data_IF_756400622856
#
_entry.id   IF_756400622856
#
_cell.length_a   1.000
_cell.length_b   1.000
_cell.length_c   1.000
_cell.angle_alpha   90.00
_cell.angle_beta   90.00
_cell.angle_gamma   90.00
#
_symmetry.space_group_name_H-M   'P 1'
#
loop_
_entity.id
_entity.type
_entity.pdbx_description
1 polymer ?
#
# COMPACT_ATOMS: atom_id res chain seq x y z
N UNK A 1 -16.27 -7.48 -5.09
CA UNK A 1 -15.28 -6.69 -4.22
C UNK A 1 -16.19 -5.05 -3.26
N UNK A 2 -15.84 -5.49 -2.28
CA UNK A 2 -16.73 -4.54 -1.17
C UNK A 2 -16.88 -3.17 -1.48
N UNK A 3 -17.87 -2.19 -1.39
CA UNK A 3 -17.38 -1.18 -1.84
C UNK A 3 -16.60 -0.13 -0.06
N UNK A 4 -15.40 -0.73 0.07
CA UNK A 4 -14.68 -0.59 1.42
C UNK A 4 -13.14 -0.07 1.26
N UNK A 5 -13.05 0.03 -0.13
CA UNK A 5 -11.74 0.18 -0.57
C UNK A 5 -11.63 2.07 -0.67
N UNK A 6 -10.77 2.89 -0.22
CA UNK A 6 -10.45 3.92 0.07
C UNK A 6 -8.80 4.36 -0.58
N UNK A 7 -8.80 5.48 -1.66
CA UNK A 7 -7.49 6.04 -2.05
C UNK A 7 -7.28 7.13 -0.71
N UNK A 8 -6.13 7.35 -0.80
CA UNK A 8 -5.50 8.30 -0.17
C UNK A 8 -4.39 9.03 -1.07
N UNK A 9 -4.87 10.12 -1.49
CA UNK A 9 -4.12 11.13 -2.34
C UNK A 9 -3.85 12.41 -1.90
N UNK A 10 -3.05 13.05 -2.66
CA UNK A 10 -3.31 14.12 -2.22
C UNK A 10 -2.09 14.91 -2.74
N UNK A 11 -1.58 16.45 -2.70
CA UNK A 11 -0.29 17.19 -3.37
C UNK A 11 0.75 17.42 -3.09
N UNK A 12 0.85 16.76 -1.52
CA UNK A 12 2.06 16.90 -0.35
C UNK A 12 2.85 15.90 -0.86
N UNK A 13 4.08 16.11 0.12
CA UNK A 13 4.81 15.16 -0.13
C UNK A 13 4.63 13.65 0.05
N UNK A 14 5.28 12.52 -0.28
CA UNK A 14 4.82 11.36 0.19
C UNK A 14 5.48 11.19 1.58
N UNK A 15 6.31 11.55 2.38
CA UNK A 15 6.14 11.33 3.42
C UNK A 15 4.84 11.60 4.72
N UNK A 16 4.50 12.91 4.24
CA UNK A 16 3.15 13.67 4.95
C UNK A 16 2.10 13.12 4.10
N UNK A 17 1.69 12.60 3.85
CA UNK A 17 0.50 11.40 3.02
C UNK A 17 0.92 10.07 3.47
N UNK A 18 1.68 9.42 3.68
CA UNK A 18 2.00 8.07 4.12
C UNK A 18 1.84 7.83 5.89
N UNK A 19 2.61 9.28 6.18
CA UNK A 19 2.31 9.38 7.37
C UNK A 19 0.62 9.62 8.13
N UNK A 20 0.02 10.32 7.59
CA UNK A 20 -1.44 10.66 7.55
C UNK A 20 -2.27 9.08 7.20
N UNK A 21 -1.65 8.90 5.96
CA UNK A 21 -2.41 7.56 6.00
C UNK A 21 -2.58 6.25 7.18
N UNK A 22 -1.24 6.22 7.63
CA UNK A 22 -1.01 5.46 9.06
C UNK A 22 -2.15 5.99 10.21
N UNK A 23 -1.69 7.34 10.43
CA UNK A 23 -2.39 7.95 11.65
C UNK A 23 -4.17 7.54 10.95
N UNK A 24 -4.00 7.59 9.69
CA UNK A 24 -5.97 7.33 10.00
C UNK A 24 -6.46 5.90 9.98
N UNK A 25 -5.16 5.01 9.74
CA UNK A 25 -5.88 3.48 9.75
C UNK A 25 -5.43 3.13 11.85
N UNK A 26 -4.82 3.84 12.32
CA UNK A 26 -4.68 3.57 13.60
C UNK A 26 -6.07 4.57 14.23
N UNK A 27 -6.16 5.23 14.12
CA UNK A 27 -7.80 6.32 14.47
C UNK A 27 -8.92 5.16 14.45
N UNK A 28 -8.97 4.54 13.13
CA UNK A 28 -10.27 3.83 12.62
C UNK A 28 -10.52 2.30 13.54
N UNK A 29 -9.05 2.03 13.70
CA UNK A 29 -8.85 0.52 14.41
C UNK A 29 -9.45 1.22 15.76
N UNK A 30 -9.12 2.03 16.73
CA UNK A 30 -8.91 2.26 17.77
C UNK A 30 -10.83 2.53 17.84
N UNK A 31 -11.43 2.47 17.14
CA UNK A 31 -12.58 3.22 16.94
C UNK A 31 -13.95 1.85 16.74
N UNK A 32 -12.90 0.36 16.58
CA UNK A 32 -13.57 -0.74 16.20
C UNK A 32 -13.78 -0.80 14.74
N UNK A 33 -13.35 0.08 14.19
CA UNK A 33 -13.37 -0.48 12.48
C UNK A 33 -12.00 -0.91 12.25
N UNK A 34 -11.84 -2.01 11.72
CA UNK A 34 -10.64 -3.17 10.87
C UNK A 34 -10.22 -2.67 10.17
N UNK A 35 -9.23 -1.95 10.17
CA UNK A 35 -8.71 -0.92 8.92
C UNK A 35 -7.21 -1.69 8.63
N UNK A 36 -6.70 -1.85 6.84
CA UNK A 36 -5.75 -1.99 6.76
C UNK A 36 -5.02 -1.45 5.71
N UNK A 37 -3.84 -0.71 5.41
CA UNK A 37 -3.00 0.11 4.46
C UNK A 37 -2.64 -1.27 3.68
N UNK A 38 -2.59 -0.55 2.19
CA UNK A 38 -2.13 -1.44 0.79
C UNK A 38 -1.67 -0.46 0.26
N UNK A 39 -0.26 -0.88 -0.59
CA UNK A 39 0.67 0.33 -1.62
C UNK A 39 0.04 -1.20 -2.43
N UNK A 40 -0.17 -0.25 -3.54
CA UNK A 40 -0.22 -1.30 -5.24
C UNK A 40 1.22 -1.76 -5.61
N UNK A 41 1.52 -1.04 -5.69
CA UNK A 41 3.22 -0.97 -6.11
C UNK A 41 4.62 -0.43 -5.30
N UNK A 42 4.98 -0.84 -4.92
CA UNK A 42 6.36 -0.27 -4.28
C UNK A 42 7.44 -0.05 -5.39
N UNK A 43 8.17 0.80 -5.46
CA UNK A 43 9.64 1.33 -6.19
C UNK A 43 10.55 1.35 -5.22
N UNK A 44 12.12 1.29 -5.84
CA UNK A 44 13.02 1.38 -4.77
C UNK A 44 13.06 0.75 -3.46
N UNK A 45 12.85 -0.44 -3.21
CA UNK A 45 12.75 -1.79 -2.15
C UNK A 45 12.53 -2.82 -3.32
N UNK A 46 13.35 -3.18 -1.74
CA UNK A 46 13.56 -5.60 -2.30
C UNK A 46 12.92 -5.89 -0.74
N UNK A 47 12.16 -6.82 -1.25
CA UNK A 47 11.50 -7.42 -0.56
C UNK A 47 10.74 -7.11 0.36
N UNK A 48 10.20 -5.56 0.20
CA UNK A 48 9.57 -5.01 1.50
C UNK A 48 8.89 -3.40 0.86
N UNK A 49 7.98 -3.06 1.80
CA UNK A 49 7.64 -1.43 1.71
C UNK A 49 7.67 -0.57 2.51
N UNK A 50 8.59 0.50 2.15
CA UNK A 50 9.06 1.79 3.02
C UNK A 50 7.72 2.39 3.85
N UNK A 51 6.85 2.74 2.87
CA UNK A 51 5.75 3.31 3.17
C UNK A 51 4.71 1.86 4.16
N UNK A 52 4.82 0.89 4.00
CA UNK A 52 3.95 -0.24 4.88
C UNK A 52 4.79 -0.29 5.88
N UNK A 53 5.87 -0.66 5.57
CA UNK A 53 6.74 -0.29 7.48
C UNK A 53 6.35 0.43 7.98
N UNK A 54 6.65 2.15 7.71
CA UNK A 54 6.26 3.22 7.97
C UNK A 54 4.59 3.27 8.95
N UNK A 55 3.74 2.77 8.07
CA UNK A 55 2.24 2.63 8.28
C UNK A 55 2.08 1.61 9.46
N UNK A 56 2.92 0.36 9.69
CA UNK A 56 2.33 -0.11 10.98
C UNK A 56 3.10 0.09 11.78
N UNK A 57 4.14 0.95 12.12
CA UNK A 57 5.18 1.91 13.13
C UNK A 57 3.54 2.42 13.57
N UNK A 58 3.17 3.71 12.55
CA UNK A 58 2.39 4.59 13.30
C UNK A 58 1.04 3.92 13.67
N UNK A 59 1.00 2.77 13.27
CA UNK A 59 -0.48 2.38 13.87
C UNK A 59 -0.17 1.53 15.27
N UNK A 60 1.07 1.16 15.07
CA UNK A 60 1.31 0.39 16.84
C UNK A 60 1.13 -1.18 16.74
N UNK A 61 1.34 -1.76 15.45
CA UNK A 61 1.07 -2.87 15.34
C UNK A 61 2.22 -3.56 14.75
N UNK A 62 2.88 -5.54 14.76
CA UNK A 62 3.37 -5.56 14.20
C UNK A 62 3.36 -5.82 12.65
N UNK A 63 3.49 -6.41 11.40
CA UNK A 63 3.52 -7.18 10.36
C UNK A 63 2.82 -7.89 10.76
N UNK A 64 1.27 -7.88 9.70
CA UNK A 64 0.60 -8.55 9.86
C UNK A 64 0.77 -9.50 9.22
N UNK A 65 -0.41 -11.08 8.58
CA UNK A 65 -0.01 -11.78 8.05
C UNK A 65 -0.47 -11.41 6.72
N UNK A 66 -0.88 -11.07 6.54
CA UNK A 66 -1.22 -10.24 5.33
C UNK A 66 0.06 -9.27 4.53
N UNK A 67 0.63 -8.44 5.19
CA UNK A 67 1.89 -8.35 4.84
C UNK A 67 2.56 -9.17 4.83
N UNK A 68 2.65 -10.26 5.92
CA UNK A 68 3.72 -11.42 5.31
C UNK A 68 3.60 -12.32 4.16
N UNK A 69 2.41 -12.21 3.47
CA UNK A 69 1.91 -13.02 2.38
C UNK A 69 2.04 -12.11 1.02
N UNK A 70 2.74 -11.21 1.44
CA UNK A 70 2.55 -9.79 0.54
C UNK A 70 1.40 -8.95 -0.38
N UNK A 71 0.07 -8.97 0.61
CA UNK A 71 -0.88 -8.56 -0.15
C UNK A 71 -1.44 -7.17 0.00
N UNK A 72 -0.29 -6.69 1.15
CA UNK A 72 -0.37 -5.20 1.11
C UNK A 72 0.69 -4.61 0.25
N UNK A 73 1.39 -5.34 -0.39
CA UNK A 73 2.41 -4.97 -1.08
C UNK A 73 3.05 -5.74 -2.47
N UNK A 74 1.49 -5.81 -3.22
CA UNK A 74 1.67 -6.76 -4.16
C UNK A 74 2.53 -6.99 -5.21
N UNK A 75 3.21 -5.52 -5.65
CA UNK A 75 4.06 -5.64 -6.31
C UNK A 75 4.98 -4.81 -6.13
N UNK A 76 6.41 -4.95 -6.36
CA UNK A 76 7.79 -4.49 -5.86
C UNK A 76 9.14 -3.94 -6.56
N UNK A 77 9.15 -3.13 -6.95
CA UNK A 77 10.36 -2.93 -8.42
C UNK A 77 11.46 -2.75 -6.99
N UNK A 78 12.72 -2.88 -7.70
CA UNK A 78 14.07 -2.57 -6.95
C UNK A 78 14.39 -1.16 -6.94
N UNK A 79 14.38 -0.71 -8.34
CA UNK A 79 14.67 0.71 -8.66
C UNK A 79 13.61 1.79 -8.37
N UNK A 80 14.38 2.82 -7.62
CA UNK A 80 13.50 3.44 -7.12
C UNK A 80 12.80 5.02 -8.90
N UNK A 81 11.98 4.41 -9.06
CA UNK A 81 11.72 5.32 -10.42
C UNK A 81 10.19 5.03 -10.38
N UNK A 82 9.32 5.63 -11.32
CA UNK A 82 8.07 5.45 -11.49
C UNK A 82 7.86 4.01 -11.76
N UNK A 83 6.46 3.62 -11.33
CA UNK A 83 6.40 1.98 -11.50
C UNK A 83 6.57 1.53 -13.27
N UNK A 84 6.00 2.38 -14.16
CA UNK A 84 6.18 2.10 -15.17
C UNK A 84 7.87 1.79 -15.91
N UNK A 85 8.35 2.72 -15.49
CA UNK A 85 10.04 2.51 -15.86
C UNK A 85 10.49 1.99 -15.00
N UNK A 86 9.98 1.75 -13.58
CA UNK A 86 11.16 0.53 -12.80
C UNK A 86 10.27 -1.10 -13.42
N UNK A 87 9.47 -1.37 -13.66
CA UNK A 87 8.90 -2.34 -14.29
C UNK A 87 9.89 -2.65 -15.29
N UNK A 88 10.11 -2.13 -16.18
CA UNK A 88 11.21 -1.98 -17.77
C UNK A 88 12.40 -2.32 -17.19
N UNK A 89 13.40 -1.69 -16.44
CA UNK A 89 14.38 -1.70 -15.45
C UNK A 89 14.69 -2.99 -15.26
N UNK A 90 13.53 -3.31 -14.13
CA UNK A 90 13.69 -5.17 -13.70
C UNK A 90 13.39 -5.96 -14.64
N UNK A 91 12.94 -5.79 -15.88
CA UNK A 91 12.54 -6.66 -16.68
C UNK A 91 11.54 -7.54 -16.35
N UNK A 92 10.35 -6.79 -15.75
CA UNK A 92 9.59 -7.53 -15.08
C UNK A 92 8.18 -6.97 -15.33
N UNK A 93 7.00 -7.13 -16.09
CA UNK A 93 5.91 -6.55 -16.28
C UNK A 93 5.09 -6.19 -15.11
N UNK A 94 4.18 -5.36 -15.37
CA UNK A 94 3.22 -5.03 -13.74
C UNK A 94 2.08 -5.96 -13.89
N UNK A 95 1.88 -6.94 -12.81
CA UNK A 95 1.05 -8.09 -12.90
C UNK A 95 -0.14 -7.23 -11.95
N UNK A 96 -1.24 -6.77 -13.40
CA UNK A 96 -2.22 -6.01 -12.00
C UNK A 96 -3.14 -7.14 -11.91
N UNK A 97 -3.83 -8.30 -12.63
CA UNK A 97 -4.17 -9.63 -12.20
C UNK A 97 -3.74 -9.47 -10.52
N UNK A 98 -2.18 -9.80 -10.18
CA UNK A 98 -2.16 -10.23 -8.88
C UNK A 98 -2.63 -8.89 -7.97
N UNK A 99 -2.55 -7.39 -8.20
CA UNK A 99 -2.69 -5.95 -7.66
C UNK A 99 -4.33 -6.07 -7.65
N UNK A 100 -5.19 -6.89 -8.44
CA UNK A 100 -6.41 -6.86 -8.18
C UNK A 100 -7.15 -8.47 -7.31
N UNK A 101 -6.68 -9.07 -7.30
CA UNK A 101 -6.07 -9.91 -6.45
C UNK A 101 -6.36 -9.80 -5.16
N UNK A 102 -5.38 -9.21 -4.43
CA UNK A 102 -4.66 -9.15 -2.97
C UNK A 102 -5.91 -7.75 -2.93
N UNK A 103 -5.77 -6.88 -3.25
CA UNK A 103 -7.16 -5.80 -2.65
C UNK A 103 -8.45 -6.09 -2.73
N UNK A 104 -8.72 -7.33 -3.70
CA UNK A 104 -10.63 -7.93 -3.17
C UNK A 104 -9.99 -8.90 -1.76
N UNK A 105 -9.06 -9.44 -2.14
CA UNK A 105 -8.79 -9.85 -0.56
C UNK A 105 -8.67 -9.47 0.88
N UNK A 106 -8.06 -8.24 0.54
CA UNK A 106 -8.04 -7.53 2.12
C UNK A 106 -9.71 -7.02 2.43
N UNK A 107 -10.49 -6.58 1.30
CA UNK A 107 -11.09 -6.01 1.32
C UNK A 107 -12.48 -6.82 2.13
N UNK A 108 -12.22 -8.21 1.75
CA UNK A 108 -12.95 -9.19 2.47
C UNK A 108 -12.56 -9.23 4.21
N UNK A 109 -11.44 -9.01 4.22
CA UNK A 109 -10.99 -9.62 5.80
C UNK A 109 -10.99 -8.11 6.67
N UNK A 110 -11.29 -7.30 5.94
CA UNK A 110 -11.32 -5.60 6.75
C UNK A 110 -12.83 -5.27 6.38
N UNK A 111 -12.50 -4.39 7.80
CA UNK A 111 -13.93 -3.45 6.91
C UNK A 111 -13.54 -2.21 6.49
N UNK A 112 -12.19 -1.88 6.27
CA UNK A 112 -11.60 -0.67 5.45
C UNK A 112 -10.06 -1.22 4.72
N UNK A 113 -9.82 -0.64 3.47
CA UNK A 113 -8.83 -0.47 3.26
C UNK A 113 -7.96 0.72 2.37
N UNK A 114 -7.38 0.78 3.16
CA UNK A 114 -6.34 2.48 2.37
C UNK A 114 -5.76 2.16 1.67
N UNK A 115 -6.15 2.70 0.25
CA UNK A 115 -5.18 2.60 -0.77
C UNK A 115 -4.15 3.66 -0.70
N UNK A 116 -2.80 3.58 -0.45
CA UNK A 116 -1.63 5.03 -0.56
C UNK A 116 -1.30 4.75 -1.70
N UNK A 117 -0.96 5.59 -2.38
CA UNK A 117 -0.09 5.90 -3.24
C UNK A 117 1.21 6.96 -3.68
N UNK A 118 2.01 6.38 -4.29
CA UNK A 118 2.79 7.93 -4.18
C UNK A 118 2.19 8.72 -5.18
N UNK A 119 3.29 9.94 -5.20
CA UNK A 119 2.59 11.21 -6.11
C UNK A 119 2.32 11.11 -7.41
N UNK A 120 1.35 11.87 -7.82
CA UNK A 120 0.59 11.57 -8.89
C UNK A 120 1.82 11.02 -9.98
N UNK A 121 2.86 11.61 -10.30
CA UNK A 121 3.85 11.79 -11.32
C UNK A 121 4.43 10.13 -11.33
N UNK A 122 4.79 9.64 -9.76
CA UNK A 122 4.82 7.97 -9.53
C UNK A 122 4.34 7.31 -10.29
N UNK A 123 3.02 7.30 -9.93
CA UNK A 123 1.86 6.52 -10.41
C UNK A 123 1.86 5.96 -11.91
N UNK A 124 1.99 6.97 -12.90
CA UNK A 124 2.23 7.27 -13.80
C UNK A 124 3.34 6.97 -15.08
#
# INVERSE_FOLDING_TARGET
>A
MKQNVYFVSGIDTDAGKSYATGFLAREWNKNGHRTITQKFIQTGNVGHSEDIDLHRQIMGIPFTKEDQEGLTMPEIFSYPASPHLASQLDNRPIDFDKIKRATEELSEQYDSCLLYTSDAADDM
#
